data_IF_990717696872
#
_entry.id   IF_990717696872
#
_cell.length_a   1.000
_cell.length_b   1.000
_cell.length_c   1.000
_cell.angle_alpha   90.00
_cell.angle_beta   90.00
_cell.angle_gamma   90.00
#
_symmetry.space_group_name_H-M   'P 1'
#
loop_
_entity.id
_entity.type
_entity.pdbx_description
1 polymer ?
#
# COMPACT_ATOMS: atom_id res chain seq x y z
N UNK A 1 -64.84 -4.47 6.55
CA UNK A 1 -65.12 -3.02 6.15
C UNK A 1 -64.45 -2.03 6.17
N UNK A 2 -63.54 -1.07 5.19
CA UNK A 2 -63.30 -0.04 4.92
C UNK A 2 -62.45 0.83 5.26
N UNK A 3 -61.00 1.28 5.02
CA UNK A 3 -61.03 2.50 4.30
C UNK A 3 -59.88 1.93 3.30
N UNK A 4 -60.02 2.27 2.30
CA UNK A 4 -58.80 3.08 1.52
C UNK A 4 -58.73 4.77 1.50
N UNK A 5 -57.22 4.94 1.99
CA UNK A 5 -56.90 6.12 1.35
C UNK A 5 -55.68 6.34 0.64
N UNK A 6 -55.43 6.56 -0.45
CA UNK A 6 -54.25 6.98 -0.94
C UNK A 6 -53.73 8.79 -0.31
N UNK A 7 -52.79 9.10 -1.05
CA UNK A 7 -52.71 10.59 -1.28
C UNK A 7 -50.57 10.40 -1.07
N UNK A 8 -50.39 10.78 -2.52
CA UNK A 8 -49.58 10.98 -3.00
C UNK A 8 -48.31 12.42 -2.24
N UNK A 9 -47.20 12.55 -3.08
CA UNK A 9 -46.33 13.14 -2.48
C UNK A 9 -45.74 13.69 -1.84
N UNK A 10 -44.89 13.87 -1.38
CA UNK A 10 -43.74 14.70 -2.07
C UNK A 10 -42.02 14.10 -2.36
N UNK A 11 -41.86 14.24 -3.39
CA UNK A 11 -39.96 13.89 -3.60
C UNK A 11 -39.43 15.26 -2.74
N UNK A 12 -38.78 14.96 -1.93
CA UNK A 12 -37.36 15.78 -1.14
C UNK A 12 -36.24 15.69 -1.95
N UNK A 13 -36.05 16.13 -2.73
CA UNK A 13 -34.71 17.01 -3.30
C UNK A 13 -33.78 16.67 -2.13
N UNK A 14 -32.60 15.68 -1.91
CA UNK A 14 -31.64 16.89 -1.17
C UNK A 14 -31.08 17.34 -2.13
N UNK A 15 -30.76 18.46 -1.84
CA UNK A 15 -29.81 19.25 -2.42
C UNK A 15 -28.31 18.91 -1.58
N UNK A 16 -27.46 18.58 -2.17
CA UNK A 16 -26.13 18.72 -1.86
C UNK A 16 -25.36 19.75 -1.24
N UNK A 17 -25.78 19.53 -0.11
CA UNK A 17 -25.09 20.81 0.86
C UNK A 17 -23.56 20.51 0.36
N UNK A 18 -23.21 21.57 0.09
CA UNK A 18 -21.27 21.87 -0.33
C UNK A 18 -20.44 21.12 0.62
N UNK A 19 -19.40 20.67 0.53
CA UNK A 19 -18.47 20.34 1.18
C UNK A 19 -17.76 21.76 1.14
N UNK A 20 -17.76 22.69 2.71
CA UNK A 20 -16.99 23.80 2.70
C UNK A 20 -15.61 23.35 2.79
N UNK A 21 -14.94 23.03 1.63
CA UNK A 21 -13.17 23.13 1.87
C UNK A 21 -12.60 24.35 2.35
N UNK A 22 -12.17 24.01 3.24
CA UNK A 22 -11.18 24.70 4.63
C UNK A 22 -10.26 25.82 3.56
N UNK A 23 -9.98 26.32 2.69
CA UNK A 23 -9.08 26.93 1.76
C UNK A 23 -8.52 28.60 2.76
N UNK A 24 -7.91 28.30 3.62
CA UNK A 24 -7.06 29.49 4.33
C UNK A 24 -5.57 28.96 3.25
N UNK A 25 -5.64 29.84 1.87
CA UNK A 25 -4.55 30.21 1.37
C UNK A 25 -3.67 31.19 1.50
N UNK A 26 -2.77 31.33 2.00
CA UNK A 26 -2.28 32.03 2.63
C UNK A 26 -2.09 33.15 1.16
N UNK A 27 -2.10 34.45 1.02
CA UNK A 27 -1.95 35.77 0.24
C UNK A 27 -0.44 35.52 -0.34
N UNK A 28 -0.17 34.91 -1.05
CA UNK A 28 0.99 35.22 -1.89
C UNK A 28 1.46 33.81 -2.81
N UNK A 29 0.54 32.56 -2.85
CA UNK A 29 1.12 31.18 -3.60
C UNK A 29 0.52 32.12 -5.39
N UNK A 30 -0.07 32.91 -5.40
CA UNK A 30 -0.16 33.14 -7.14
C UNK A 30 0.21 32.99 -8.00
N UNK A 31 1.86 33.66 -7.59
CA UNK A 31 2.90 34.37 -8.29
C UNK A 31 3.61 33.11 -9.01
N UNK A 32 3.42 32.26 -8.71
CA UNK A 32 4.32 31.31 -9.20
C UNK A 32 3.57 30.01 -10.51
N UNK A 33 2.22 30.40 -10.97
CA UNK A 33 1.64 29.89 -11.70
C UNK A 33 1.47 30.22 -12.78
N UNK A 34 1.87 31.62 -13.76
CA UNK A 34 2.59 31.75 -15.03
C UNK A 34 3.49 31.33 -15.23
N UNK A 35 4.51 30.44 -15.19
CA UNK A 35 5.44 30.03 -15.75
C UNK A 35 5.26 28.72 -15.84
N UNK A 36 3.85 28.15 -15.99
CA UNK A 36 3.66 26.88 -16.62
C UNK A 36 3.88 26.39 -17.84
N UNK A 37 4.28 27.34 -18.49
CA UNK A 37 4.41 26.63 -20.19
C UNK A 37 5.80 25.88 -20.28
N UNK A 38 7.02 26.03 -19.77
CA UNK A 38 8.50 25.75 -19.73
C UNK A 38 8.41 24.63 -19.75
N UNK A 39 7.71 23.29 -19.35
CA UNK A 39 8.18 22.02 -19.05
C UNK A 39 7.66 21.61 -20.20
N UNK A 40 8.78 21.59 -21.45
CA UNK A 40 9.22 20.23 -22.38
C UNK A 40 10.16 19.11 -21.55
N UNK A 41 9.09 18.39 -21.51
CA UNK A 41 9.19 17.03 -20.69
C UNK A 41 10.47 16.73 -21.86
N UNK A 42 11.61 16.37 -20.84
CA UNK A 42 12.66 16.18 -21.79
C UNK A 42 12.66 14.62 -22.10
N UNK A 43 13.05 13.85 -23.09
CA UNK A 43 12.76 11.94 -23.23
C UNK A 43 13.71 11.66 -22.83
N UNK A 44 14.61 12.07 -21.13
CA UNK A 44 15.45 11.88 -20.14
C UNK A 44 14.54 11.15 -19.41
N UNK A 45 13.02 12.37 -18.83
CA UNK A 45 12.24 12.24 -18.13
C UNK A 45 11.49 11.41 -18.45
N UNK A 46 11.06 10.92 -19.62
CA UNK A 46 10.09 9.97 -20.18
C UNK A 46 10.56 8.54 -20.16
N UNK A 47 12.32 8.32 -20.21
CA UNK A 47 13.26 7.42 -19.86
C UNK A 47 12.72 6.87 -18.50
N UNK A 48 12.65 7.46 -17.52
CA UNK A 48 12.85 7.51 -16.65
C UNK A 48 11.40 7.34 -15.76
N UNK A 49 10.27 7.61 -16.54
CA UNK A 49 8.86 6.98 -16.09
C UNK A 49 9.42 5.55 -16.58
N UNK A 50 9.60 5.35 -18.34
CA UNK A 50 9.78 3.82 -18.54
C UNK A 50 9.99 3.46 -17.89
N UNK A 51 11.34 3.38 -17.40
CA UNK A 51 11.63 2.12 -16.13
C UNK A 51 10.95 1.90 -14.85
N UNK A 52 10.14 3.27 -14.53
CA UNK A 52 9.27 2.74 -13.50
C UNK A 52 8.17 1.37 -13.58
N UNK A 53 7.64 1.82 -14.97
CA UNK A 53 6.87 0.64 -15.45
C UNK A 53 7.92 -0.83 -15.43
N UNK A 54 8.81 -0.82 -15.95
CA UNK A 54 9.68 -2.07 -16.39
C UNK A 54 9.85 -2.99 -14.55
N UNK A 55 10.20 -2.03 -13.39
CA UNK A 55 9.47 -2.90 -12.64
C UNK A 55 8.48 -3.53 -11.72
N UNK A 56 7.48 -2.88 -12.51
CA UNK A 56 6.36 -3.32 -12.23
C UNK A 56 5.46 -4.89 -12.85
N UNK A 57 6.59 -5.26 -13.84
CA UNK A 57 6.80 -6.75 -14.71
C UNK A 57 7.45 -7.76 -13.41
N UNK A 58 8.30 -7.08 -12.72
CA UNK A 58 9.00 -8.39 -11.91
C UNK A 58 7.95 -8.84 -10.40
N UNK A 59 7.06 -7.88 -9.98
CA UNK A 59 6.34 -8.46 -9.58
C UNK A 59 5.12 -9.55 -9.93
N UNK A 60 5.08 -9.94 -11.07
CA UNK A 60 4.11 -10.89 -11.30
C UNK A 60 4.86 -12.35 -11.50
N UNK A 61 6.73 -12.27 -11.94
CA UNK A 61 7.67 -13.48 -11.89
C UNK A 61 8.01 -13.25 -10.55
N UNK A 62 7.33 -13.11 -9.22
CA UNK A 62 7.35 -13.05 -8.30
C UNK A 62 6.62 -14.44 -7.66
N UNK A 63 5.29 -14.65 -7.94
CA UNK A 63 4.32 -15.24 -7.70
C UNK A 63 5.15 -16.96 -8.37
N UNK A 64 5.80 -16.66 -9.18
CA UNK A 64 6.10 -18.03 -9.72
C UNK A 64 7.49 -19.18 -9.28
N UNK A 65 8.14 -18.36 -8.25
CA UNK A 65 9.38 -18.62 -7.59
C UNK A 65 8.79 -19.52 -6.03
N UNK A 66 8.17 -19.70 -5.95
CA UNK A 66 7.95 -20.07 -4.13
C UNK A 66 7.73 -19.58 -3.58
N UNK A 67 7.78 -19.71 -1.76
CA UNK A 67 7.68 -18.68 -0.97
C UNK A 67 8.74 -18.36 -1.09
N UNK A 68 9.32 -16.67 -0.59
CA UNK A 68 9.88 -15.61 -0.41
C UNK A 68 9.95 -14.97 0.94
N UNK A 69 10.78 -14.80 1.78
CA UNK A 69 10.56 -14.05 3.20
C UNK A 69 11.11 -12.86 3.19
N UNK A 70 10.68 -11.60 3.10
CA UNK A 70 11.49 -10.58 3.32
C UNK A 70 11.15 -9.58 5.12
N UNK A 71 12.08 -8.70 5.17
CA UNK A 71 11.92 -7.86 6.07
C UNK A 71 11.05 -7.16 5.98
N UNK A 72 9.85 -7.30 7.21
CA UNK A 72 8.70 -6.44 7.35
C UNK A 72 8.45 -6.27 8.27
N UNK A 73 8.73 -5.45 9.33
CA UNK A 73 8.87 -4.93 10.41
C UNK A 73 7.63 -4.74 11.29
N UNK A 74 7.17 -5.29 12.27
CA UNK A 74 5.89 -4.93 12.59
C UNK A 74 5.72 -3.34 13.62
N UNK A 75 7.03 -3.11 13.60
CA UNK A 75 6.75 -2.04 14.49
C UNK A 75 6.56 -2.08 16.03
N UNK A 76 6.24 -3.11 16.73
CA UNK A 76 6.08 -3.53 17.57
C UNK A 76 7.46 -4.27 18.86
N UNK A 77 7.74 -4.40 19.79
CA UNK A 77 8.47 -4.72 20.62
C UNK A 77 9.35 -6.42 20.36
N UNK A 78 8.82 -6.58 19.60
CA UNK A 78 8.81 -8.19 19.45
C UNK A 78 9.47 -8.43 18.27
N UNK A 79 11.09 -8.43 17.49
CA UNK A 79 11.48 -8.74 16.51
C UNK A 79 11.19 -9.99 15.83
N UNK A 80 10.31 -10.97 16.81
CA UNK A 80 10.28 -12.40 16.14
C UNK A 80 9.57 -12.43 15.40
N UNK A 81 8.65 -11.45 15.15
CA UNK A 81 7.31 -11.42 13.99
C UNK A 81 7.73 -10.62 12.83
N UNK A 82 8.84 -10.07 12.53
CA UNK A 82 9.32 -9.25 11.95
C UNK A 82 9.38 -9.24 10.24
N UNK A 83 9.53 -10.78 9.82
CA UNK A 83 9.82 -11.50 8.69
C UNK A 83 8.21 -12.11 8.42
N UNK A 84 7.91 -11.33 6.87
CA UNK A 84 7.16 -12.12 6.35
C UNK A 84 7.29 -12.71 5.13
N UNK A 85 6.92 -13.84 5.19
CA UNK A 85 7.00 -14.73 4.09
C UNK A 85 5.68 -14.60 2.77
N UNK A 86 5.67 -14.64 1.68
CA UNK A 86 4.89 -14.86 1.03
C UNK A 86 5.11 -15.61 -0.42
N UNK A 87 4.02 -16.50 -1.19
CA UNK A 87 4.64 -17.13 -2.54
C UNK A 87 3.63 -16.01 -3.37
N UNK A 88 3.14 -14.89 -2.97
CA UNK A 88 1.85 -14.05 -4.10
C UNK A 88 0.43 -14.27 -4.10
N UNK A 89 0.19 -15.79 -3.11
CA UNK A 89 -1.29 -15.54 -3.61
C UNK A 89 -1.11 -15.55 -1.83
N UNK A 90 -0.38 -16.56 -0.53
CA UNK A 90 -0.99 -16.54 0.55
C UNK A 90 0.68 -15.69 0.93
N UNK A 91 -0.20 -15.11 2.54
CA UNK A 91 0.91 -14.76 3.48
C UNK A 91 1.57 -15.67 4.68
N UNK A 92 2.28 -15.22 5.33
CA UNK A 92 2.28 -16.33 6.24
C UNK A 92 3.89 -15.33 7.28
N UNK A 93 3.74 -14.91 8.63
CA UNK A 93 4.35 -14.11 9.44
C UNK A 93 5.05 -15.13 10.80
N UNK A 94 6.10 -15.97 10.74
CA UNK A 94 6.47 -17.10 11.90
C UNK A 94 6.69 -16.33 12.24
N UNK A 95 6.61 -16.80 13.88
CA UNK A 95 7.34 -16.24 14.88
C UNK A 95 8.65 -17.03 15.34
N UNK A 96 9.87 -16.57 14.38
CA UNK A 96 11.45 -17.17 14.97
C UNK A 96 12.20 -16.94 16.15
N UNK A 97 12.78 -18.21 16.34
CA UNK A 97 13.71 -18.47 17.69
C UNK A 97 12.55 -17.98 18.69
N UNK A 98 11.45 -18.54 19.30
CA UNK A 98 10.96 -18.23 20.31
C UNK A 98 11.31 -18.18 21.83
N UNK A 99 12.43 -19.00 21.59
CA UNK A 99 12.71 -19.04 22.89
C UNK A 99 13.78 -18.14 23.47
N UNK A 100 14.14 -17.82 22.51
CA UNK A 100 15.44 -16.89 23.00
C UNK A 100 14.97 -14.76 23.25
N UNK A 101 14.81 -14.35 24.11
CA UNK A 101 14.80 -13.65 24.74
C UNK A 101 15.76 -12.03 24.11
N UNK A 102 16.70 -12.40 23.41
CA UNK A 102 18.04 -11.43 22.64
C UNK A 102 17.89 -12.17 21.65
N UNK A 103 17.76 -11.65 19.96
CA UNK A 103 18.37 -12.29 19.15
C UNK A 103 18.98 -10.91 18.41
N UNK A 104 20.28 -11.43 17.63
CA UNK A 104 21.06 -10.32 17.00
C UNK A 104 20.52 -10.79 15.26
N UNK A 105 20.63 -9.74 14.72
CA UNK A 105 19.96 -9.36 13.32
C UNK A 105 20.42 -10.99 12.29
N UNK A 106 21.71 -10.85 12.54
CA UNK A 106 22.18 -12.19 11.61
C UNK A 106 21.73 -14.18 11.84
N UNK A 107 21.20 -13.85 13.20
CA UNK A 107 20.42 -15.10 13.67
C UNK A 107 18.93 -14.85 13.82
N UNK A 108 18.23 -14.02 13.32
CA UNK A 108 16.81 -13.89 12.67
C UNK A 108 17.09 -14.24 11.38
N UNK A 109 17.66 -13.08 10.44
CA UNK A 109 18.26 -13.52 9.12
C UNK A 109 18.40 -15.13 8.93
N UNK A 110 19.18 -15.91 9.20
CA UNK A 110 19.32 -17.36 9.47
C UNK A 110 17.86 -18.20 9.50
N UNK A 111 17.33 -17.97 10.62
CA UNK A 111 15.92 -18.38 10.73
C UNK A 111 15.08 -18.41 9.68
N UNK A 112 14.84 -17.44 9.09
CA UNK A 112 14.17 -16.58 8.32
C UNK A 112 14.15 -17.55 6.98
N UNK A 113 15.83 -17.32 6.55
CA UNK A 113 15.74 -18.34 5.57
C UNK A 113 15.80 -19.62 5.50
N UNK A 114 16.03 -20.40 6.68
CA UNK A 114 15.83 -21.80 7.37
C UNK A 114 14.11 -22.04 7.18
N UNK A 115 13.42 -20.70 7.52
CA UNK A 115 11.83 -21.09 7.53
C UNK A 115 10.90 -21.12 5.88
N UNK A 116 12.12 -20.15 4.82
CA UNK A 116 11.77 -20.51 3.66
C UNK A 116 12.14 -21.60 3.17
N UNK A 117 13.08 -22.15 3.33
CA UNK A 117 13.52 -23.67 2.70
C UNK A 117 12.83 -24.72 3.16
N UNK A 118 11.93 -24.26 4.38
CA UNK A 118 10.95 -25.32 5.08
C UNK A 118 9.64 -24.68 4.04
N UNK A 119 9.78 -23.63 3.59
CA UNK A 119 7.86 -24.08 2.65
C UNK A 119 7.60 -24.07 1.55
N UNK A 120 9.41 -24.48 1.12
CA UNK A 120 9.75 -24.27 -0.32
C UNK A 120 10.52 -26.22 -0.31
N UNK A 121 9.89 -27.06 0.36
CA UNK A 121 10.44 -28.61 0.31
C UNK A 121 9.41 -29.30 -0.32
#
# INVERSE_FOLDING_TARGET
MNLRTAVACVSLALALTGCSSYSDLQPGYQDHLDSRDDYEQSEEYLAAEGEYYADQQVADDFTASGWRCYWDPTMNDDWHDDYMCSNGVDNDRPYLIPDDSFVEGWEIDAAAADYEATLNQ
#
